data_IF_449383432321
#
_entry.id   IF_449383432321
#
_cell.length_a   1.000
_cell.length_b   1.000
_cell.length_c   1.000
_cell.angle_alpha   90.00
_cell.angle_beta   90.00
_cell.angle_gamma   90.00
#
_symmetry.space_group_name_H-M   'P 1'
#
loop_
_entity.id
_entity.type
_entity.pdbx_description
1 polymer ?
#
# COMPACT_ATOMS: atom_id res chain seq x y z
N UNK A 1 27.75 5.85 -15.91
CA UNK A 1 26.91 6.02 -15.06
C UNK A 1 27.29 5.52 -13.43
N UNK A 2 27.54 6.85 -12.63
CA UNK A 2 27.85 6.48 -11.17
C UNK A 2 26.73 5.59 -10.33
N UNK A 3 26.43 4.56 -10.24
CA UNK A 3 26.26 3.63 -9.13
C UNK A 3 26.18 4.21 -8.10
N UNK A 4 25.17 5.56 -7.46
CA UNK A 4 24.73 6.00 -6.09
C UNK A 4 24.75 4.57 -5.28
N UNK A 5 25.58 4.04 -4.79
CA UNK A 5 25.69 3.20 -3.62
C UNK A 5 25.20 3.91 -2.11
N UNK A 6 23.91 3.08 -1.66
CA UNK A 6 23.12 3.87 -1.06
C UNK A 6 23.53 3.49 0.40
N UNK A 7 24.44 4.53 0.69
CA UNK A 7 25.71 4.03 2.15
C UNK A 7 24.87 4.62 3.52
N UNK A 8 24.04 5.81 3.65
CA UNK A 8 23.07 6.07 4.80
C UNK A 8 22.11 5.31 5.19
N UNK A 9 21.92 5.00 6.16
CA UNK A 9 20.45 4.41 6.49
C UNK A 9 19.39 5.23 5.88
N UNK A 10 19.74 6.39 6.50
CA UNK A 10 18.32 7.72 6.03
C UNK A 10 18.13 7.42 4.83
N UNK A 11 19.15 7.31 3.34
CA UNK A 11 18.69 6.95 2.17
C UNK A 11 18.57 5.68 2.05
N UNK A 12 18.39 4.62 2.83
CA UNK A 12 18.02 3.26 2.44
C UNK A 12 16.74 3.29 2.57
N UNK A 13 16.30 3.76 3.82
CA UNK A 13 15.00 4.06 4.83
C UNK A 13 14.17 4.72 3.49
N UNK A 14 14.76 5.74 2.90
CA UNK A 14 13.75 6.64 1.90
C UNK A 14 13.44 5.29 0.84
N UNK A 15 14.53 4.89 0.22
CA UNK A 15 14.94 3.96 -0.99
C UNK A 15 13.64 3.20 -0.60
N UNK A 16 13.62 2.76 0.31
CA UNK A 16 12.56 1.46 0.86
C UNK A 16 11.19 1.68 1.22
N UNK A 17 10.94 3.03 1.40
CA UNK A 17 9.75 3.99 2.18
C UNK A 17 9.07 4.25 0.03
N UNK A 18 9.95 4.65 -0.65
CA UNK A 18 9.63 4.56 -1.78
C UNK A 18 9.23 3.83 -3.06
N UNK A 19 9.92 2.93 -2.65
CA UNK A 19 9.90 1.18 -3.53
C UNK A 19 8.39 0.94 -2.86
N UNK A 20 8.01 1.20 -1.79
CA UNK A 20 6.79 0.04 -1.42
C UNK A 20 5.56 1.16 -1.40
N UNK A 21 6.20 2.11 -1.74
CA UNK A 21 4.85 3.16 -1.88
C UNK A 21 4.37 3.27 -3.45
N UNK A 22 5.51 3.11 -4.33
CA UNK A 22 5.15 2.68 -5.85
C UNK A 22 4.59 1.58 -6.17
N UNK A 23 5.13 0.54 -5.53
CA UNK A 23 4.49 -1.00 -5.55
C UNK A 23 3.06 -1.33 -5.15
N UNK A 24 2.62 -0.32 -4.17
CA UNK A 24 1.65 -0.45 -3.87
C UNK A 24 0.89 0.38 -4.22
N UNK A 25 0.81 1.48 -4.81
CA UNK A 25 -0.21 2.43 -6.20
C UNK A 25 -0.22 1.56 -7.13
N UNK A 26 0.56 0.18 -7.68
CA UNK A 26 0.73 -0.50 -8.81
C UNK A 26 -0.42 -1.40 -8.65
N UNK A 27 -0.53 -2.24 -6.91
CA UNK A 27 -1.25 -3.36 -6.73
C UNK A 27 -2.58 -2.37 -6.50
N UNK A 28 -2.67 -1.48 -6.24
CA UNK A 28 -4.18 -0.69 -6.29
C UNK A 28 -4.47 -0.69 -7.62
N UNK A 29 -3.98 -0.09 -8.61
CA UNK A 29 -4.12 0.25 -9.58
C UNK A 29 -4.39 -1.62 -10.30
N UNK A 30 -3.87 -2.25 -10.17
CA UNK A 30 -4.76 -3.59 -10.93
C UNK A 30 -5.67 -4.47 -9.88
N UNK A 31 -5.66 -4.29 -8.62
CA UNK A 31 -6.78 -4.56 -7.78
C UNK A 31 -8.12 -3.45 -8.58
N UNK A 32 -7.97 -2.61 -9.04
CA UNK A 32 -9.10 -1.93 -9.43
C UNK A 32 -10.02 -2.57 -10.54
N UNK A 33 -9.14 -2.97 -11.05
CA UNK A 33 -9.63 -3.47 -12.50
C UNK A 33 -10.44 -4.90 -12.38
N UNK A 34 -9.69 -5.64 -11.31
CA UNK A 34 -10.31 -6.72 -10.95
C UNK A 34 -11.47 -6.85 -9.70
N UNK A 35 -11.35 -5.57 -9.49
CA UNK A 35 -12.42 -5.65 -8.70
C UNK A 35 -13.65 -6.38 -7.95
N UNK A 36 -14.03 -6.58 -8.89
CA UNK A 36 -15.16 -7.38 -9.05
C UNK A 36 -14.74 -8.98 -8.52
N UNK A 37 -13.66 -9.67 -8.78
CA UNK A 37 -13.57 -10.94 -8.69
C UNK A 37 -12.50 -11.21 -7.18
N UNK A 38 -12.21 -9.86 -6.42
CA UNK A 38 -11.73 -10.42 -5.36
C UNK A 38 -12.21 -10.54 -3.99
N UNK A 39 -12.17 -11.03 -3.22
CA UNK A 39 -12.83 -11.54 -1.96
C UNK A 39 -12.68 -10.35 -1.24
N UNK A 40 -14.09 -10.32 -0.29
CA UNK A 40 -13.62 -9.07 0.74
C UNK A 40 -12.79 -9.30 1.83
N UNK A 41 -12.35 -10.70 1.84
CA UNK A 41 -10.73 -10.31 2.93
C UNK A 41 -9.76 -9.53 2.08
N UNK A 42 -9.50 -9.69 0.54
CA UNK A 42 -8.65 -9.21 -0.02
C UNK A 42 -8.77 -7.78 -0.13
N UNK A 43 -9.93 -6.96 -0.09
CA UNK A 43 -10.76 -5.35 0.29
C UNK A 43 -10.54 -4.84 1.22
N UNK A 44 -10.50 -5.98 2.05
CA UNK A 44 -10.26 -5.22 3.60
C UNK A 44 -8.67 -5.41 3.73
N UNK A 45 -8.05 -6.18 3.15
CA UNK A 45 -6.61 -5.78 3.24
C UNK A 45 -6.05 -4.89 2.34
N UNK A 46 -6.71 -4.64 0.98
CA UNK A 46 -6.03 -3.96 0.52
C UNK A 46 -6.52 -2.32 0.91
N UNK A 47 -8.10 -2.12 1.80
CA UNK A 47 -8.10 -1.23 2.34
C UNK A 47 -7.31 -0.78 3.51
N UNK A 48 -6.41 -1.82 4.52
CA UNK A 48 -5.63 -1.52 5.67
C UNK A 48 -4.48 -1.37 5.03
N UNK A 49 -4.07 -2.10 3.77
CA UNK A 49 -2.60 -0.95 3.34
C UNK A 49 -2.63 0.35 2.68
N UNK A 50 -3.79 0.74 2.31
CA UNK A 50 -3.61 1.82 1.80
C UNK A 50 -4.13 2.82 3.25
N UNK A 51 -4.49 2.17 4.18
CA UNK A 51 -4.43 3.18 5.14
C UNK A 51 -3.26 3.12 5.80
N UNK A 52 -2.30 1.71 5.80
CA UNK A 52 -0.76 1.74 6.34
C UNK A 52 0.10 2.92 5.48
N UNK A 53 -0.39 3.40 4.55
CA UNK A 53 0.94 3.86 3.42
C UNK A 53 0.33 5.31 3.79
N UNK A 54 -0.77 5.64 4.52
CA UNK A 54 -0.89 7.17 4.61
C UNK A 54 0.18 7.71 5.38
N UNK A 55 0.78 7.06 6.52
CA UNK A 55 1.95 8.24 7.23
C UNK A 55 2.83 8.75 6.11
N UNK A 56 3.18 7.72 5.54
CA UNK A 56 4.27 7.30 4.26
C UNK A 56 4.05 8.37 3.37
N UNK A 57 3.19 8.63 2.64
CA UNK A 57 2.93 9.23 1.67
C UNK A 57 2.61 11.04 1.86
N UNK A 58 3.29 11.76 1.38
CA UNK A 58 3.29 12.97 1.46
C UNK A 58 2.45 13.50 -0.03
N UNK A 59 1.66 15.20 0.73
CA UNK A 59 0.86 15.76 -0.17
C UNK A 59 -0.71 14.93 -0.92
N UNK A 60 -1.09 15.52 -1.67
CA UNK A 60 -2.14 14.98 -2.77
C UNK A 60 -2.15 13.44 -2.38
N UNK A 61 -0.73 12.74 -2.67
CA UNK A 61 -0.78 11.03 -2.91
C UNK A 61 -1.55 10.56 -1.20
N UNK A 62 -1.00 11.35 -0.11
CA UNK A 62 -1.43 10.90 1.41
C UNK A 62 -3.04 10.84 1.42
N UNK A 63 -3.99 12.16 0.69
CA UNK A 63 -5.40 12.58 0.72
C UNK A 63 -5.89 11.43 -0.25
N UNK A 64 -5.16 10.76 -1.48
CA UNK A 64 -5.63 9.97 -2.21
C UNK A 64 -5.82 8.10 -1.05
N UNK A 65 -4.67 8.16 -0.50
CA UNK A 65 -5.20 6.83 0.41
C UNK A 65 -6.06 6.44 1.35
N UNK A 66 -6.19 7.70 2.13
CA UNK A 66 -7.66 8.00 2.74
C UNK A 66 -8.81 7.70 1.69
N UNK A 67 -8.97 8.31 0.38
CA UNK A 67 -9.67 7.78 -0.12
C UNK A 67 -10.07 5.97 -0.93
N UNK A 68 -8.82 5.88 -1.11
CA UNK A 68 -8.55 4.41 -1.51
C UNK A 68 -8.95 3.49 -0.39
N UNK A 69 -8.50 3.38 1.21
CA UNK A 69 -8.65 2.87 2.47
C UNK A 69 -10.34 2.94 2.08
N UNK A 70 -10.84 4.12 2.19
CA UNK A 70 -12.11 3.94 2.65
C UNK A 70 -13.43 3.03 1.46
N UNK A 71 -12.62 3.17 0.05
CA UNK A 71 -13.77 2.69 -0.95
C UNK A 71 -13.63 1.14 -0.75
N UNK A 72 -11.79 0.69 -0.49
CA UNK A 72 -12.08 -0.94 -0.35
C UNK A 72 -12.60 -1.08 0.86
N UNK A 73 -12.61 -0.89 2.09
CA UNK A 73 -13.01 -1.30 3.14
C UNK A 73 -14.69 -1.22 3.04
N UNK A 74 -15.40 0.08 2.13
CA UNK A 74 -16.88 -0.19 1.83
C UNK A 74 -17.25 -1.41 1.01
N UNK A 75 -16.09 -1.55 -0.10
CA UNK A 75 -16.40 -2.93 -1.04
C UNK A 75 -16.44 -4.43 -0.02
N UNK A 76 -15.40 -4.17 0.95
CA UNK A 76 -15.61 -5.36 1.74
C UNK A 76 -16.56 -5.54 2.46
N UNK A 77 -17.45 -4.24 3.24
CA UNK A 77 -18.43 -4.63 3.61
C UNK A 77 -18.11 -4.22 5.40
N UNK A 78 -17.00 -3.24 5.40
CA UNK A 78 -16.42 -3.10 6.82
C UNK A 78 -16.68 -1.44 7.00
N UNK A 79 -16.76 -1.48 8.03
CA UNK A 79 -17.12 -0.21 8.39
C UNK A 79 -15.57 1.18 8.63
N UNK A 80 -15.68 2.04 8.46
CA UNK A 80 -14.16 3.08 8.21
C UNK A 80 -13.43 2.06 9.81
N UNK A 81 -12.06 2.52 9.55
CA UNK A 81 -10.89 1.63 10.45
C UNK A 81 -10.67 3.06 10.86
N UNK A 82 -9.52 2.78 11.72
CA UNK A 82 -8.52 4.01 12.41
C UNK A 82 -7.21 3.90 11.21
N UNK A 83 -6.75 4.60 11.50
CA UNK A 83 -5.25 5.29 10.35
C UNK A 83 -4.31 4.93 11.69
N UNK A 84 -3.50 3.43 11.22
CA UNK A 84 -2.41 3.20 11.96
C UNK A 84 -1.29 3.53 11.74
N UNK A 85 0.06 3.76 12.61
CA UNK A 85 1.10 3.97 11.68
C UNK A 85 1.84 2.75 12.04
N UNK A 86 2.24 1.72 11.11
CA UNK A 86 3.25 0.55 10.91
C UNK A 86 4.71 0.74 10.38
N UNK A 87 5.36 0.27 10.75
CA UNK A 87 6.89 0.44 10.18
C UNK A 87 6.98 -0.36 8.88
N UNK A 88 7.93 0.51 8.19
CA UNK A 88 7.95 0.15 6.31
C UNK A 88 7.97 -1.52 6.33
N UNK A 89 8.88 -2.01 7.44
CA UNK A 89 8.84 -3.69 7.44
C UNK A 89 8.02 -4.14 7.01
N UNK A 90 6.73 -4.14 7.62
CA UNK A 90 5.31 -4.96 8.07
C UNK A 90 4.37 -4.45 6.63
N UNK A 91 4.67 -3.40 6.04
CA UNK A 91 3.92 -2.74 5.05
C UNK A 91 4.60 -2.98 3.88
N UNK A 92 5.50 -2.86 3.66
CA UNK A 92 6.73 -4.09 2.87
C UNK A 92 6.14 -5.88 2.83
N UNK A 93 6.05 -6.28 4.33
CA UNK A 93 4.79 -7.73 4.33
C UNK A 93 3.69 -8.10 3.16
N UNK A 94 2.70 -7.01 3.88
CA UNK A 94 1.86 -6.69 3.48
C UNK A 94 1.15 -6.30 2.00
N UNK A 95 2.07 -5.86 1.26
CA UNK A 95 2.62 -5.82 -0.08
C UNK A 95 2.70 -7.14 -1.17
N UNK A 96 4.00 -7.87 -0.11
CA UNK A 96 4.22 -8.89 -0.67
C UNK A 96 3.04 -9.99 -0.16
N UNK A 97 2.48 -9.77 0.47
CA UNK A 97 1.23 -11.52 0.60
C UNK A 97 0.14 -10.68 -0.43
N UNK A 98 -0.22 -9.36 -0.39
CA UNK A 98 -1.22 -9.31 -1.26
C UNK A 98 -0.68 -9.48 -3.09
N UNK A 99 0.29 -8.82 -2.99
CA UNK A 99 0.81 -9.35 -4.54
C UNK A 99 0.52 -11.02 -4.55
N UNK A 100 1.15 -11.63 -3.84
CA UNK A 100 1.11 -13.38 -4.07
C UNK A 100 -0.60 -13.73 -4.01
N UNK A 101 -1.09 -12.87 -3.34
CA UNK A 101 -2.98 -13.24 -3.39
C UNK A 101 -3.67 -12.70 -4.53
N UNK A 102 -3.47 -11.59 -5.33
CA UNK A 102 -4.01 -10.78 -6.05
C UNK A 102 -3.51 -11.37 -7.80
N UNK A 103 -2.39 -11.89 -7.63
CA UNK A 103 -1.84 -12.25 -8.78
C UNK A 103 -0.74 -11.11 -9.36
N UNK A 104 -0.48 -10.27 -9.08
CA UNK A 104 0.21 -9.23 -9.10
C UNK A 104 1.75 -9.14 -9.42
N UNK A 105 2.44 -9.03 -10.66
CA UNK A 105 3.86 -9.39 -11.04
C UNK A 105 4.51 -8.11 -10.01
#
# INVERSE_FOLDING_TARGET
>A
MGVHRITSEAAKYYALKEKIIGTGIVLFGEASEKVGELSKEDLEKLGDLAAALLPHTPGNSGKLMVVVARLFWALAGVTEREFKILQLEEIEKMVEELKSKIGSE
#
